data_IF_109782531402
#
_entry.id   IF_109782531402
#
_cell.length_a   1.000
_cell.length_b   1.000
_cell.length_c   1.000
_cell.angle_alpha   90.00
_cell.angle_beta   90.00
_cell.angle_gamma   90.00
#
_symmetry.space_group_name_H-M   'P 1'
#
loop_
_entity.id
_entity.type
_entity.pdbx_description
1 polymer ?
#
# COMPACT_ATOMS: atom_id res chain seq x y z
N UNK A 1 -5.02 32.70 29.01
CA UNK A 1 -5.07 31.09 28.33
C UNK A 1 -3.86 31.06 28.65
N UNK A 2 -3.69 29.53 29.09
CA UNK A 2 -1.97 28.97 28.55
C UNK A 2 -2.33 28.27 27.43
N UNK A 3 -1.71 28.69 26.15
CA UNK A 3 -1.53 27.74 25.51
C UNK A 3 -0.88 26.80 25.47
N UNK A 4 -1.26 25.83 25.60
CA UNK A 4 0.07 24.09 25.87
C UNK A 4 0.63 23.65 24.91
N UNK A 5 1.55 24.04 24.25
CA UNK A 5 2.33 23.72 23.16
C UNK A 5 3.11 22.43 23.41
N UNK A 6 1.81 21.62 23.33
CA UNK A 6 2.84 20.01 23.11
C UNK A 6 3.35 19.50 21.87
N UNK A 7 4.50 19.53 22.25
CA UNK A 7 5.69 18.87 20.95
C UNK A 7 6.16 17.72 21.54
N UNK A 8 5.28 16.54 20.65
CA UNK A 8 5.73 14.79 20.56
C UNK A 8 6.83 14.95 19.48
N UNK A 9 8.35 14.70 19.71
CA UNK A 9 8.96 14.91 19.35
C UNK A 9 9.13 12.97 19.19
N UNK A 10 9.37 12.21 18.25
CA UNK A 10 9.31 10.70 18.32
C UNK A 10 10.72 10.79 17.61
N UNK A 11 11.83 10.89 18.03
CA UNK A 11 13.28 9.96 17.84
C UNK A 11 13.19 8.79 17.79
N UNK A 12 13.42 8.04 16.18
CA UNK A 12 13.34 6.64 16.19
C UNK A 12 14.65 6.62 15.97
N UNK A 13 15.28 6.20 17.59
CA UNK A 13 16.60 6.15 17.47
C UNK A 13 17.31 5.01 16.50
N UNK A 14 17.46 4.95 15.26
CA UNK A 14 18.04 3.82 14.47
C UNK A 14 19.29 3.61 14.89
N UNK A 15 19.47 2.59 16.59
CA UNK A 15 20.11 1.90 16.65
C UNK A 15 20.47 0.97 15.79
N UNK A 16 21.31 0.95 15.15
CA UNK A 16 21.58 -0.21 13.69
C UNK A 16 22.55 -1.63 14.50
N UNK A 17 21.68 -2.46 15.07
CA UNK A 17 22.03 -3.49 15.82
C UNK A 17 21.47 -4.63 14.67
N UNK A 18 21.93 -5.26 13.94
CA UNK A 18 21.35 -6.48 12.75
C UNK A 18 20.62 -6.98 13.76
N UNK A 19 19.37 -7.19 14.13
CA UNK A 19 18.64 -8.29 14.93
C UNK A 19 18.28 -9.30 13.76
N UNK A 20 19.31 -10.49 13.61
CA UNK A 20 19.60 -11.79 13.31
C UNK A 20 18.19 -12.49 13.77
N UNK A 21 17.07 -13.26 13.47
CA UNK A 21 15.86 -13.98 13.68
C UNK A 21 16.67 -15.05 14.27
N UNK A 22 17.64 -15.33 13.66
CA UNK A 22 17.93 -16.85 13.96
C UNK A 22 19.35 -17.10 14.29
N UNK A 23 19.89 -16.44 14.73
CA UNK A 23 20.85 -16.63 16.08
C UNK A 23 20.78 -17.89 16.62
N UNK A 24 20.59 -19.52 17.01
CA UNK A 24 20.89 -20.45 18.16
C UNK A 24 21.95 -19.84 19.19
N UNK A 25 21.75 -19.58 20.30
CA UNK A 25 22.77 -19.14 21.52
C UNK A 25 22.81 -20.54 22.13
N UNK A 26 23.61 -21.05 22.36
CA UNK A 26 23.99 -22.03 23.16
C UNK A 26 24.50 -21.81 24.70
N UNK A 27 23.70 -21.50 25.76
CA UNK A 27 23.84 -21.53 26.72
C UNK A 27 22.60 -20.52 27.65
N UNK A 28 21.59 -21.47 27.51
CA UNK A 28 21.06 -20.93 28.88
C UNK A 28 21.51 -22.21 30.31
N UNK A 29 22.56 -21.46 30.78
CA UNK A 29 23.26 -21.90 32.31
C UNK A 29 22.27 -21.60 33.02
N UNK A 30 21.48 -23.11 33.41
CA UNK A 30 20.84 -22.93 34.44
C UNK A 30 20.69 -21.92 35.32
N UNK A 31 19.18 -21.71 35.20
CA UNK A 31 18.90 -20.42 36.58
C UNK A 31 17.75 -21.18 36.62
N UNK A 32 17.80 -22.50 38.14
CA UNK A 32 17.51 -22.81 39.01
C UNK A 32 16.38 -21.81 39.86
N UNK A 33 14.94 -21.53 39.68
CA UNK A 33 14.06 -21.27 40.22
C UNK A 33 14.13 -19.55 40.68
N UNK A 34 12.50 -18.82 40.16
CA UNK A 34 12.27 -17.80 40.52
C UNK A 34 10.69 -17.30 39.90
N UNK A 35 10.92 -17.98 38.34
CA UNK A 35 9.47 -17.33 37.38
C UNK A 35 9.18 -18.68 37.03
N UNK A 36 8.56 -19.07 38.05
CA UNK A 36 7.43 -20.68 37.67
C UNK A 36 6.16 -19.67 37.08
N UNK A 37 5.85 -19.35 36.06
CA UNK A 37 4.47 -19.05 35.46
C UNK A 37 3.90 -20.56 35.11
N UNK A 38 3.06 -20.76 36.46
CA UNK A 38 1.98 -21.80 36.00
C UNK A 38 1.38 -21.42 35.31
N UNK A 39 1.30 -21.79 33.71
CA UNK A 39 0.94 -22.00 32.98
C UNK A 39 0.10 -22.91 32.55
N UNK A 40 -1.12 -22.90 32.85
CA UNK A 40 -2.13 -23.59 32.73
C UNK A 40 -3.17 -23.76 30.95
N UNK A 41 -2.16 -25.03 30.50
CA UNK A 41 -3.02 -24.81 28.98
C UNK A 41 -4.66 -24.74 28.64
N UNK A 42 -5.12 -23.92 27.64
CA UNK A 42 -6.35 -23.86 27.17
C UNK A 42 -7.06 -25.13 26.79
N UNK A 43 -8.11 -25.65 27.22
CA UNK A 43 -8.41 -26.94 26.31
C UNK A 43 -8.75 -26.47 25.06
N UNK A 44 -8.24 -27.46 23.83
CA UNK A 44 -8.48 -27.20 22.48
C UNK A 44 -9.44 -26.89 22.21
N UNK A 45 -10.63 -27.15 22.51
CA UNK A 45 -12.28 -26.50 22.47
C UNK A 45 -11.72 -24.60 22.70
N UNK A 46 -11.34 -24.64 24.03
CA UNK A 46 -11.16 -23.25 23.91
C UNK A 46 -10.30 -22.63 23.49
N UNK A 47 -9.02 -23.41 23.00
CA UNK A 47 -7.93 -22.42 22.07
C UNK A 47 -8.12 -22.57 20.47
N UNK A 48 -9.19 -23.24 20.27
CA UNK A 48 -9.97 -22.93 18.90
C UNK A 48 -10.45 -22.01 18.85
N UNK A 49 -11.64 -21.64 19.92
CA UNK A 49 -12.28 -20.11 20.23
C UNK A 49 -11.83 -19.14 20.45
N UNK A 50 -10.91 -19.08 21.01
CA UNK A 50 -9.73 -17.84 21.31
C UNK A 50 -8.92 -17.39 20.13
N UNK A 51 -8.39 -18.84 19.17
CA UNK A 51 -8.72 -17.80 17.66
C UNK A 51 -9.33 -17.70 16.61
N UNK A 52 -10.41 -18.12 16.68
CA UNK A 52 -11.76 -17.50 16.01
C UNK A 52 -11.99 -15.89 16.42
N UNK A 53 -12.17 -15.63 17.87
CA UNK A 53 -12.27 -14.13 18.52
C UNK A 53 -11.10 -13.28 18.25
N UNK A 54 -9.91 -14.14 18.38
CA UNK A 54 -8.51 -12.84 18.03
C UNK A 54 -8.25 -12.76 16.59
N UNK A 55 -8.83 -13.94 15.74
CA UNK A 55 -8.34 -13.59 14.14
C UNK A 55 -9.80 -14.00 13.11
N UNK A 56 -10.70 -12.79 13.59
CA UNK A 56 -11.91 -12.63 12.78
C UNK A 56 -11.01 -12.89 11.29
N UNK A 57 -11.91 -14.36 10.49
CA UNK A 57 -12.04 -14.70 9.12
C UNK A 57 -12.90 -14.00 8.35
N UNK A 58 -13.00 -12.96 7.07
CA UNK A 58 -13.61 -12.42 6.12
C UNK A 58 -14.07 -13.95 5.77
N UNK A 59 -15.05 -14.07 5.71
CA UNK A 59 -15.49 -15.85 5.07
C UNK A 59 -16.12 -15.31 3.28
N UNK A 60 -16.01 -14.23 2.99
CA UNK A 60 -15.66 -13.93 1.51
C UNK A 60 -14.84 -14.04 0.84
N UNK A 61 -13.54 -13.58 1.53
CA UNK A 61 -12.29 -13.24 0.87
C UNK A 61 -11.32 -14.57 1.06
N UNK A 62 -11.71 -15.33 2.12
CA UNK A 62 -11.36 -16.09 3.11
C UNK A 62 -10.11 -15.28 4.24
N UNK A 63 -9.89 -14.71 4.35
CA UNK A 63 -8.92 -13.47 4.31
C UNK A 63 -9.08 -13.50 6.24
N UNK A 64 -7.78 -13.72 7.13
CA UNK A 64 -7.55 -13.06 8.35
C UNK A 64 -7.77 -11.69 8.13
N UNK A 65 -8.11 -10.87 9.15
CA UNK A 65 -8.11 -9.37 9.89
C UNK A 65 -7.69 -9.04 10.62
N UNK A 66 -5.97 -9.25 11.02
CA UNK A 66 -5.15 -8.82 11.60
C UNK A 66 -4.82 -7.17 11.65
N UNK A 67 -5.61 -6.87 12.65
CA UNK A 67 -5.13 -5.02 12.81
C UNK A 67 -4.93 -4.83 14.37
N UNK A 68 -3.48 -4.32 14.95
CA UNK A 68 -2.99 -4.16 16.14
C UNK A 68 -3.33 -2.51 16.19
N UNK A 69 -3.87 -2.41 17.16
CA UNK A 69 -3.30 -0.46 17.71
C UNK A 69 -2.31 -0.49 17.97
N UNK A 70 -1.34 0.78 17.70
CA UNK A 70 -0.36 0.71 18.41
C UNK A 70 -0.67 2.00 19.29
N UNK A 71 -0.77 3.52 19.06
CA UNK A 71 -1.59 4.56 19.52
C UNK A 71 -2.54 4.86 18.64
N UNK A 72 -3.48 6.21 19.78
CA UNK A 72 -4.29 6.53 19.04
C UNK A 72 -4.31 8.41 19.59
N UNK A 73 -4.06 9.36 18.71
CA UNK A 73 -3.45 10.47 18.78
C UNK A 73 -4.89 11.48 18.77
N UNK A 74 -5.22 12.07 19.52
CA UNK A 74 -7.02 12.67 19.92
C UNK A 74 -6.38 14.25 19.93
N UNK A 75 -7.01 14.84 19.48
CA UNK A 75 -7.30 16.01 19.24
C UNK A 75 -8.82 16.55 19.55
N UNK A 76 -9.04 17.78 19.83
CA UNK A 76 -10.40 18.57 19.87
C UNK A 76 -11.61 18.03 18.94
N UNK A 77 -10.92 18.15 17.93
CA UNK A 77 -11.43 17.68 16.89
C UNK A 77 -11.25 16.66 15.72
N UNK A 78 -10.16 16.02 16.14
CA UNK A 78 -9.28 14.91 15.54
C UNK A 78 -9.02 13.44 16.22
N UNK A 79 -9.32 12.61 15.73
CA UNK A 79 -8.72 11.32 16.00
C UNK A 79 -8.12 10.46 14.91
N UNK A 80 -6.87 10.51 14.98
CA UNK A 80 -5.95 9.22 14.37
C UNK A 80 -5.13 8.27 15.07
N UNK A 81 -5.99 7.24 14.64
CA UNK A 81 -5.48 6.01 15.22
C UNK A 81 -4.59 5.00 14.29
N UNK A 82 -3.46 5.27 15.01
CA UNK A 82 -2.47 4.37 14.24
C UNK A 82 -1.90 2.59 14.57
N UNK A 83 -2.22 2.26 13.37
CA UNK A 83 -2.54 0.89 13.60
C UNK A 83 -1.87 -0.17 12.76
N UNK A 84 -1.09 -0.98 12.87
CA UNK A 84 -0.33 -2.04 12.20
C UNK A 84 -1.51 -3.12 11.68
N UNK A 85 -1.44 -3.33 10.32
CA UNK A 85 -2.56 -4.14 9.66
C UNK A 85 -1.92 -4.90 9.23
N UNK A 86 -2.44 -6.12 8.76
CA UNK A 86 -1.55 -7.42 8.27
C UNK A 86 -2.44 -8.14 7.49
N UNK A 87 -2.35 -8.30 5.99
CA UNK A 87 -2.96 -8.80 4.50
C UNK A 87 -2.45 -10.26 4.47
N UNK A 88 -3.65 -10.75 5.12
CA UNK A 88 -3.52 -12.54 5.59
C UNK A 88 -3.72 -13.34 4.35
N UNK A 89 -3.97 -12.80 2.64
CA UNK A 89 -4.27 -12.76 1.23
C UNK A 89 -2.98 -13.72 0.94
N UNK A 90 -2.03 -13.95 0.93
CA UNK A 90 -0.83 -14.33 0.92
C UNK A 90 0.23 -13.36 -0.05
N UNK A 91 1.49 -13.27 0.21
CA UNK A 91 2.17 -12.77 -0.34
C UNK A 91 2.62 -13.10 -1.20
N UNK A 92 2.41 -12.40 -2.46
CA UNK A 92 2.67 -12.59 -4.30
C UNK A 92 4.67 -12.12 -4.13
N UNK A 93 5.07 -12.83 -5.01
CA UNK A 93 6.65 -12.54 -5.30
C UNK A 93 6.79 -11.27 -5.76
N UNK A 94 5.89 -10.68 -6.80
CA UNK A 94 6.12 -9.34 -6.84
C UNK A 94 6.05 -8.04 -5.35
N UNK A 95 5.30 -8.69 -4.64
CA UNK A 95 4.98 -7.73 -3.45
C UNK A 95 6.23 -7.09 -2.64
N UNK A 96 6.41 -5.84 -3.51
CA UNK A 96 7.51 -4.91 -1.98
C UNK A 96 7.46 -5.19 -0.84
N UNK A 97 8.20 -4.91 0.21
CA UNK A 97 8.49 -4.67 1.20
C UNK A 97 7.96 -3.15 1.54
N UNK A 98 6.78 -3.05 2.77
CA UNK A 98 6.67 -2.18 3.04
C UNK A 98 7.24 -1.19 4.11
N UNK A 99 7.23 -0.16 4.60
CA UNK A 99 8.01 0.51 5.94
C UNK A 99 7.79 -0.77 7.23
N UNK A 100 6.75 -1.47 6.91
CA UNK A 100 6.77 -2.03 8.21
C UNK A 100 6.91 -3.60 8.05
N UNK A 101 7.68 -4.06 7.11
CA UNK A 101 7.64 -5.36 6.16
C UNK A 101 6.95 -6.10 5.50
N UNK A 102 6.88 -7.00 5.33
CA UNK A 102 6.26 -7.70 3.85
C UNK A 102 4.78 -8.14 4.62
N UNK A 103 4.09 -8.24 3.60
CA UNK A 103 2.67 -7.89 4.37
C UNK A 103 1.97 -7.25 5.38
N UNK A 104 2.84 -6.46 6.12
CA UNK A 104 2.46 -5.51 6.97
C UNK A 104 2.07 -4.12 6.41
N UNK A 105 1.01 -3.50 6.54
CA UNK A 105 1.03 -2.19 6.45
C UNK A 105 0.66 -1.07 7.89
N UNK A 106 1.20 -0.14 7.81
CA UNK A 106 0.98 1.11 8.58
C UNK A 106 -0.15 2.08 7.98
N UNK A 107 -1.34 2.10 8.90
CA UNK A 107 -2.03 3.16 8.46
C UNK A 107 -1.82 4.76 9.38
N UNK A 108 -1.03 4.92 8.63
CA UNK A 108 -0.60 6.73 8.65
C UNK A 108 -1.34 7.99 8.52
N UNK A 109 -2.67 7.72 8.37
CA UNK A 109 -3.72 8.35 8.36
C UNK A 109 -4.19 9.00 6.62
N UNK A 110 -4.85 9.69 6.66
CA UNK A 110 -4.91 10.81 5.19
C UNK A 110 -3.65 10.85 4.83
N UNK A 111 -4.44 10.28 2.75
CA UNK A 111 -3.52 10.09 1.65
C UNK A 111 -4.24 10.48 0.70
N UNK A 112 -3.10 11.05 -0.49
CA UNK A 112 -3.65 11.07 -1.57
C UNK A 112 -2.95 10.15 -2.76
N UNK A 113 -3.21 9.50 -3.51
CA UNK A 113 -2.39 8.64 -4.32
C UNK A 113 -2.71 8.60 -5.71
N UNK A 114 -2.05 7.91 -7.16
CA UNK A 114 -2.68 8.12 -7.92
C UNK A 114 -2.13 6.16 -8.83
N UNK A 115 -3.12 5.99 -9.63
CA UNK A 115 -2.56 5.31 -10.19
C UNK A 115 -2.68 5.77 -11.65
N UNK A 116 -0.93 5.78 -12.34
CA UNK A 116 -1.08 5.96 -13.54
C UNK A 116 -1.26 4.79 -14.60
N UNK A 117 -2.12 5.71 -15.53
CA UNK A 117 -2.12 4.79 -17.04
C UNK A 117 -1.72 5.12 -18.27
N UNK A 118 0.06 4.37 -18.13
CA UNK A 118 0.61 4.49 -19.11
C UNK A 118 2.03 5.95 -18.74
N UNK A 119 1.39 7.17 -19.05
CA UNK A 119 2.61 8.57 -18.82
C UNK A 119 1.71 9.29 -17.93
N UNK A 120 2.27 10.32 -16.69
CA UNK A 120 1.46 10.99 -16.14
C UNK A 120 0.66 11.74 -16.71
N UNK A 121 -0.80 11.91 -15.78
CA UNK A 121 -1.73 13.08 -16.56
C UNK A 121 -1.11 14.43 -16.74
N UNK A 122 -0.02 14.85 -16.15
CA UNK A 122 0.73 16.39 -16.39
C UNK A 122 1.33 16.37 -17.71
N UNK A 123 2.04 15.21 -18.46
CA UNK A 123 3.00 14.84 -19.39
C UNK A 123 1.63 14.66 -20.49
N UNK A 124 1.09 14.48 -20.74
CA UNK A 124 -0.20 13.66 -21.88
C UNK A 124 -1.59 14.16 -21.40
N UNK A 125 -2.57 13.15 -20.93
CA UNK A 125 -3.71 13.16 -21.20
C UNK A 125 -4.25 14.92 -20.51
N UNK A 126 -3.67 15.59 -20.01
CA UNK A 126 -4.24 17.09 -20.01
C UNK A 126 -3.65 17.64 -20.54
N UNK A 127 -2.89 17.72 -21.80
CA UNK A 127 -2.52 18.31 -22.62
C UNK A 127 -3.38 18.56 -23.57
N UNK A 128 -3.81 19.16 -24.46
CA UNK A 128 -4.75 19.34 -25.73
C UNK A 128 -4.04 18.53 -26.76
N UNK A 129 -5.07 17.60 -27.67
CA UNK A 129 -5.15 16.97 -28.54
C UNK A 129 -5.96 17.38 -29.82
N UNK A 130 -6.00 18.03 -30.56
CA UNK A 130 -7.00 18.25 -31.82
C UNK A 130 -7.33 17.14 -32.33
N UNK A 131 -6.37 15.86 -32.39
CA UNK A 131 -6.61 14.90 -33.26
C UNK A 131 -7.58 13.92 -32.10
N UNK A 132 -7.50 13.93 -30.58
CA UNK A 132 -8.67 13.19 -30.21
C UNK A 132 -9.73 12.22 -30.62
N UNK A 133 -9.90 11.37 -30.64
CA UNK A 133 -10.85 10.34 -31.46
C UNK A 133 -10.96 10.84 -32.64
N UNK A 134 -9.59 10.86 -33.60
CA UNK A 134 -9.66 11.24 -35.23
C UNK A 134 -9.96 9.63 -35.74
N UNK A 135 -10.31 9.35 -37.28
CA UNK A 135 -10.45 8.07 -37.44
C UNK A 135 -8.80 7.86 -38.50
N UNK A 136 -8.48 9.20 -38.33
CA UNK A 136 -6.97 9.20 -39.25
C UNK A 136 -6.35 8.59 -38.82
N UNK A 137 -5.75 7.28 -39.75
CA UNK A 137 -5.03 6.60 -39.95
C UNK A 137 -3.73 6.15 -38.57
N UNK A 138 -3.01 7.74 -39.37
CA UNK A 138 -1.34 8.50 -38.19
C UNK A 138 -1.96 8.52 -36.78
N UNK A 139 -3.08 8.85 -36.81
CA UNK A 139 -3.50 9.47 -35.45
C UNK A 139 -3.43 7.44 -34.64
N UNK A 140 -4.39 6.60 -35.31
CA UNK A 140 -4.54 5.30 -35.14
C UNK A 140 -3.32 4.94 -34.60
N UNK A 141 -1.97 4.98 -35.52
CA UNK A 141 -1.01 4.41 -35.34
C UNK A 141 -0.20 5.00 -34.20
N UNK A 142 -0.22 6.54 -33.56
CA UNK A 142 0.67 6.59 -32.83
C UNK A 142 -0.22 6.19 -31.62
N UNK A 143 -1.20 5.92 -31.30
CA UNK A 143 -2.40 5.51 -30.19
C UNK A 143 -1.74 3.90 -30.20
N UNK A 144 -1.46 2.97 -31.28
CA UNK A 144 -1.15 1.67 -31.11
C UNK A 144 0.36 1.44 -30.69
N UNK A 145 1.59 2.56 -30.94
CA UNK A 145 2.68 2.94 -30.52
C UNK A 145 2.70 3.23 -29.37
N UNK A 146 1.95 3.86 -28.62
CA UNK A 146 2.09 4.35 -26.82
C UNK A 146 2.51 5.95 -27.20
N UNK A 147 2.45 6.26 -28.68
CA UNK A 147 2.82 8.26 -28.76
C UNK A 147 1.70 9.29 -28.42
N UNK A 148 0.39 8.33 -28.68
CA UNK A 148 -0.35 9.51 -27.74
C UNK A 148 -1.20 8.65 -26.85
N UNK A 149 -1.26 9.44 -25.73
CA UNK A 149 -1.65 8.93 -24.11
C UNK A 149 -2.55 9.53 -24.11
N UNK A 150 -4.02 8.94 -24.10
CA UNK A 150 -5.39 9.71 -23.78
C UNK A 150 -6.01 8.97 -22.85
N UNK A 151 -5.38 7.96 -22.03
CA UNK A 151 -5.94 7.08 -20.77
C UNK A 151 -6.30 8.54 -19.62
N UNK A 152 -6.88 8.69 -18.42
CA UNK A 152 -6.85 9.44 -17.91
C UNK A 152 -6.18 8.64 -16.79
N UNK A 153 -5.49 9.25 -15.58
CA UNK A 153 -4.81 8.70 -14.44
C UNK A 153 -5.84 8.83 -13.35
N UNK A 154 -5.76 7.61 -12.67
CA UNK A 154 -7.20 7.59 -11.53
C UNK A 154 -6.88 7.88 -10.47
N UNK A 155 -7.06 8.85 -9.59
CA UNK A 155 -6.56 9.66 -8.35
C UNK A 155 -7.12 8.90 -7.28
N UNK A 156 -7.10 8.37 -6.21
CA UNK A 156 -7.71 8.39 -4.65
C UNK A 156 -7.38 9.40 -3.32
N UNK A 157 -8.25 9.68 -2.99
CA UNK A 157 -7.90 10.09 -1.41
C UNK A 157 -8.73 9.64 -0.44
N UNK A 158 -7.93 9.82 0.66
CA UNK A 158 -8.54 9.47 1.95
C UNK A 158 -8.42 10.54 3.06
N UNK A 159 -9.51 10.84 3.87
CA UNK A 159 -9.68 11.92 4.82
C UNK A 159 -9.94 11.63 5.98
N UNK A 160 -10.29 12.10 7.31
CA UNK A 160 -10.55 10.99 8.30
C UNK A 160 -12.04 10.87 7.94
N UNK A 161 -13.00 11.72 7.56
CA UNK A 161 -14.32 11.26 7.53
C UNK A 161 -14.67 10.75 5.90
N UNK A 162 -14.15 10.56 4.92
CA UNK A 162 -14.69 10.07 3.96
C UNK A 162 -13.44 9.70 2.63
N UNK A 163 -13.91 8.70 2.15
CA UNK A 163 -12.74 8.28 1.07
C UNK A 163 -13.34 8.63 -0.38
N UNK A 164 -12.56 8.57 -1.47
CA UNK A 164 -13.21 8.55 -2.96
C UNK A 164 -12.08 8.68 -3.76
N UNK A 165 -12.27 8.92 -5.21
CA UNK A 165 -11.76 8.58 -6.16
C UNK A 165 -12.17 9.43 -7.31
N UNK A 166 -11.14 10.55 -8.46
CA UNK A 166 -11.21 11.26 -9.20
C UNK A 166 -10.30 10.45 -10.22
N UNK A 167 -10.77 11.38 -11.49
CA UNK A 167 -10.13 11.63 -12.57
C UNK A 167 -10.26 13.14 -13.22
N UNK A 168 -9.22 13.62 -13.66
CA UNK A 168 -9.04 15.28 -14.36
C UNK A 168 -10.21 15.14 -15.67
N UNK A 169 -10.82 16.29 -15.82
CA UNK A 169 -11.70 16.61 -16.95
C UNK A 169 -10.32 16.84 -17.70
N UNK A 170 -10.71 15.69 -19.21
CA UNK A 170 -9.77 16.28 -20.69
C UNK A 170 -9.84 17.74 -20.96
N UNK A 171 -9.03 18.14 -21.20
CA UNK A 171 -9.09 19.50 -22.33
C UNK A 171 -9.91 19.59 -23.16
N UNK A 172 -10.88 20.34 -23.71
CA UNK A 172 -11.45 20.44 -25.21
C UNK A 172 -11.31 21.75 -26.02
N UNK A 173 -10.01 22.45 -25.43
CA UNK A 173 -9.05 23.18 -25.99
C UNK A 173 -7.86 23.52 -26.04
N UNK A 174 -7.01 24.10 -26.88
CA UNK A 174 -5.64 24.29 -26.30
C UNK A 174 -5.76 25.25 -25.39
N UNK A 175 -6.51 26.15 -24.83
CA UNK A 175 -6.32 27.18 -23.65
C UNK A 175 -6.55 26.74 -22.89
N UNK A 176 -7.45 24.91 -22.19
CA UNK A 176 -7.76 24.42 -21.31
C UNK A 176 -6.36 23.23 -21.04
N UNK A 177 -5.66 23.20 -22.00
CA UNK A 177 -4.35 22.31 -21.67
C UNK A 177 -3.68 22.80 -19.93
N UNK A 178 -3.52 21.93 -19.63
CA UNK A 178 -3.45 21.26 -17.99
C UNK A 178 -3.84 22.07 -17.23
N UNK A 179 -5.27 22.10 -17.27
CA UNK A 179 -6.74 22.46 -16.47
C UNK A 179 -6.82 21.23 -15.32
N UNK A 180 -7.31 21.39 -14.40
CA UNK A 180 -7.28 20.48 -12.85
C UNK A 180 -8.45 20.56 -12.59
N UNK A 181 -9.35 20.02 -13.37
CA UNK A 181 -10.97 19.75 -12.91
C UNK A 181 -10.94 18.78 -12.45
N UNK A 182 -11.43 18.40 -11.48
CA UNK A 182 -11.53 16.98 -11.12
C UNK A 182 -13.16 16.52 -11.28
N UNK A 183 -13.13 15.06 -11.62
CA UNK A 183 -14.57 14.49 -11.51
C UNK A 183 -14.76 13.29 -10.78
N UNK A 184 -15.62 13.33 -10.20
CA UNK A 184 -15.88 12.62 -8.90
C UNK A 184 -16.66 10.95 -9.63
N UNK A 185 -16.06 9.72 -9.06
CA UNK A 185 -16.86 8.25 -8.92
C UNK A 185 -17.08 7.52 -7.55
N UNK A 186 -18.03 7.78 -7.15
CA UNK A 186 -18.76 8.56 -7.35
C UNK A 186 -18.85 9.88 -7.17
N UNK A 187 -20.01 10.52 -6.72
CA UNK A 187 -20.05 12.27 -6.93
C UNK A 187 -20.35 12.24 -5.25
N UNK A 188 -19.41 12.86 -4.60
CA UNK A 188 -18.93 13.60 -3.19
C UNK A 188 -19.27 14.99 -2.91
N UNK A 189 -19.16 14.97 -2.02
CA UNK A 189 -19.44 16.56 -1.64
C UNK A 189 -17.92 17.47 -1.44
N UNK A 190 -17.05 16.42 -1.53
CA UNK A 190 -15.38 16.67 -1.11
C UNK A 190 -15.09 17.30 -2.11
N UNK A 191 -14.36 18.83 -1.91
CA UNK A 191 -13.55 19.57 -2.92
C UNK A 191 -11.95 19.29 -3.20
N UNK A 192 -11.63 18.38 -3.82
CA UNK A 192 -10.05 18.40 -4.13
C UNK A 192 -9.79 19.88 -5.23
N UNK A 193 -8.95 20.63 -5.06
CA UNK A 193 -8.04 21.34 -5.69
C UNK A 193 -6.77 21.28 -5.78
N UNK A 194 -5.98 21.75 -7.17
CA UNK A 194 -4.77 21.72 -7.15
C UNK A 194 -4.42 22.60 -8.41
N UNK A 195 -3.54 23.85 -7.99
CA UNK A 195 -2.41 24.32 -8.81
C UNK A 195 -1.50 23.92 -10.11
N UNK A 196 -0.86 22.58 -8.82
CA UNK A 196 -0.10 21.64 -10.61
C UNK A 196 0.21 20.08 -9.24
N UNK A 197 -0.38 19.32 -9.90
CA UNK A 197 -0.55 17.91 -9.41
C UNK A 197 1.02 17.72 -8.94
N UNK A 198 2.31 18.17 -8.77
CA UNK A 198 3.69 17.74 -8.72
C UNK A 198 3.59 18.81 -7.27
N UNK A 199 2.90 19.48 -7.15
CA UNK A 199 3.41 20.64 -6.15
C UNK A 199 2.22 19.77 -4.88
N UNK A 200 1.40 18.87 -5.35
CA UNK A 200 0.28 18.10 -4.39
C UNK A 200 -1.08 19.06 -3.96
N UNK A 201 -1.69 18.80 -3.07
CA UNK A 201 -3.21 19.00 -3.36
C UNK A 201 -4.07 19.81 -2.37
N UNK A 202 -5.07 19.95 -2.51
CA UNK A 202 -5.90 20.54 -1.15
C UNK A 202 -7.46 19.73 -1.39
N UNK A 203 -7.41 19.20 -0.14
CA UNK A 203 -9.08 18.39 -0.28
C UNK A 203 -9.43 19.05 0.86
N UNK A 204 -11.33 19.37 -0.05
CA UNK A 204 -12.02 20.06 1.66
C UNK A 204 -13.25 18.97 1.73
N UNK A 205 -13.18 18.11 2.77
CA UNK A 205 -14.36 17.39 3.03
C UNK A 205 -15.75 17.99 3.29
N UNK A 206 -16.67 17.28 3.56
CA UNK A 206 -17.98 17.52 3.92
C UNK A 206 -18.37 18.04 4.87
N UNK A 207 -17.59 17.99 5.83
CA UNK A 207 -17.39 19.31 7.52
C UNK A 207 -17.28 20.19 6.96
N UNK A 208 -16.22 20.33 5.94
CA UNK A 208 -15.51 21.87 6.09
C UNK A 208 -14.18 21.81 6.50
N UNK A 209 -13.47 20.84 6.69
CA UNK A 209 -12.03 20.46 6.84
C UNK A 209 -10.77 20.44 5.94
N UNK A 210 -10.37 21.62 5.87
CA UNK A 210 -9.31 22.32 4.95
C UNK A 210 -7.68 20.54 5.38
N UNK A 211 -7.50 19.77 4.38
CA UNK A 211 -6.61 18.70 3.89
C UNK A 211 -5.45 19.30 3.19
N UNK A 212 -4.55 19.20 3.22
CA UNK A 212 -2.80 19.57 2.81
C UNK A 212 -2.27 18.60 2.46
N UNK A 213 -2.17 17.92 1.37
CA UNK A 213 -1.14 17.46 1.00
C UNK A 213 -0.33 17.61 0.25
N UNK A 214 1.15 17.91 0.23
CA UNK A 214 2.81 18.24 -0.41
C UNK A 214 3.52 17.41 -0.50
N UNK A 215 3.71 16.43 0.58
CA UNK A 215 5.19 15.38 0.34
C UNK A 215 4.65 14.38 -0.53
N UNK A 216 5.40 14.33 -1.45
CA UNK A 216 5.36 13.97 -2.55
C UNK A 216 6.33 11.92 -2.74
N UNK A 217 5.44 10.92 -3.07
CA UNK A 217 5.81 9.82 -3.22
C UNK A 217 6.14 9.50 -4.10
N UNK A 218 7.19 8.57 -4.67
CA UNK A 218 7.98 8.41 -5.90
C UNK A 218 7.82 6.94 -5.90
N UNK A 219 7.50 6.67 -7.27
CA UNK A 219 7.89 5.11 -7.34
C UNK A 219 9.35 4.87 -7.65
N UNK A 220 9.58 3.60 -8.14
CA UNK A 220 10.94 3.20 -8.63
C UNK A 220 11.35 3.46 -9.86
N UNK A 221 10.78 4.05 -10.49
CA UNK A 221 10.41 4.55 -12.09
C UNK A 221 10.79 6.42 -11.65
N UNK A 222 10.90 6.91 -10.88
CA UNK A 222 10.89 8.22 -10.21
C UNK A 222 9.41 9.06 -10.60
N UNK A 223 8.65 8.80 -11.02
CA UNK A 223 7.00 9.04 -11.53
C UNK A 223 6.70 9.16 -9.58
N UNK A 224 6.18 9.97 -9.41
CA UNK A 224 5.16 10.80 -7.92
C UNK A 224 3.43 9.72 -8.65
N UNK A 225 3.55 9.60 -7.31
CA UNK A 225 2.12 8.04 -7.18
C UNK A 225 1.54 8.65 -5.82
N UNK A 226 2.24 9.02 -5.08
CA UNK A 226 1.12 9.64 -3.98
C UNK A 226 1.71 10.79 -3.31
N UNK A 227 0.84 11.35 -2.58
CA UNK A 227 1.20 12.79 -1.59
C UNK A 227 0.64 12.99 -0.12
N UNK A 228 1.26 12.93 0.65
CA UNK A 228 1.27 12.59 1.83
C UNK A 228 0.90 13.71 2.71
N UNK A 229 0.24 14.11 3.42
CA UNK A 229 -0.65 15.36 4.23
C UNK A 229 0.33 15.70 4.82
N UNK A 230 0.63 17.13 5.13
CA UNK A 230 1.41 17.92 5.87
C UNK A 230 0.66 18.73 6.72
N UNK A 231 -0.43 18.99 6.49
CA UNK A 231 -1.95 19.49 7.42
C UNK A 231 -2.78 19.28 6.87
N UNK A 232 -3.88 19.59 7.96
CA UNK A 232 -5.48 19.35 8.52
C UNK A 232 -5.23 20.36 9.31
N UNK A 233 -6.29 20.97 8.83
CA UNK A 233 -7.07 22.00 9.77
C UNK A 233 -8.79 21.54 10.11
N UNK A 234 -9.43 21.78 11.16
CA UNK A 234 -10.50 22.06 11.14
C UNK A 234 -11.42 23.27 11.13
N UNK A 235 -12.57 23.45 10.96
CA UNK A 235 -13.45 24.29 10.57
C UNK A 235 -13.15 25.51 12.03
N UNK A 236 -13.60 24.90 13.26
CA UNK A 236 -13.09 25.34 14.76
C UNK A 236 -11.26 25.49 14.55
N UNK A 237 -10.85 25.83 13.92
CA UNK A 237 -9.41 25.90 14.17
C UNK A 237 -7.99 24.89 14.75
N UNK A 238 -8.86 23.55 15.27
CA UNK A 238 -7.72 23.01 15.49
C UNK A 238 -7.01 22.11 14.64
N UNK A 239 -5.66 21.94 14.74
CA UNK A 239 -4.96 21.67 13.58
C UNK A 239 -3.78 20.24 14.32
N UNK A 240 -3.58 19.55 13.15
CA UNK A 240 -2.44 18.59 13.04
C UNK A 240 -1.71 18.91 12.09
N UNK A 241 -0.16 18.68 12.29
CA UNK A 241 0.84 18.80 11.44
C UNK A 241 1.82 17.26 11.25
N UNK A 242 2.49 17.36 10.17
CA UNK A 242 2.86 15.62 10.08
C UNK A 242 3.93 16.48 8.92
N UNK A 243 5.52 15.84 9.43
CA UNK A 243 6.48 16.11 9.11
C UNK A 243 6.84 14.36 8.29
N UNK A 244 7.77 14.34 7.47
CA UNK A 244 7.96 12.83 6.71
C UNK A 244 9.55 13.07 6.75
N UNK A 245 10.41 12.02 6.81
CA UNK A 245 11.41 11.81 6.55
C UNK A 245 11.91 10.48 5.27
N UNK A 246 12.09 11.35 4.04
CA UNK A 246 12.47 10.56 2.67
C UNK A 246 13.59 9.21 3.01
N UNK A 247 13.12 7.90 3.12
CA UNK A 247 13.41 6.93 3.01
C UNK A 247 13.31 6.36 1.73
N UNK A 248 15.02 5.92 0.82
CA UNK A 248 14.82 5.24 -0.16
C UNK A 248 14.56 3.72 0.29
N UNK A 249 13.88 3.00 -0.16
CA UNK A 249 13.86 2.03 -0.39
C UNK A 249 14.49 0.83 -1.40
N UNK A 250 15.37 -0.02 -0.96
CA UNK A 250 16.24 -0.54 -2.16
C UNK A 250 15.50 -2.01 -1.66
N UNK A 251 14.87 -2.49 -2.91
CA UNK A 251 14.67 -3.83 -3.05
C UNK A 251 15.62 -4.76 -3.92
N UNK A 252 16.14 -5.65 -3.25
CA UNK A 252 16.98 -6.43 -4.14
C UNK A 252 16.28 -7.15 -4.62
N UNK A 253 15.42 -7.32 -6.02
CA UNK A 253 15.16 -8.40 -7.31
C UNK A 253 16.32 -9.48 -7.54
N UNK A 254 17.06 -9.99 -6.12
CA UNK A 254 17.61 -11.61 -6.62
C UNK A 254 16.51 -12.22 -6.43
N UNK A 255 15.41 -12.63 -8.04
CA UNK A 255 14.86 -13.73 -7.81
C UNK A 255 15.88 -14.92 -7.65
N UNK A 256 16.28 -15.94 -6.50
CA UNK A 256 16.32 -17.23 -6.33
C UNK A 256 15.53 -17.91 -7.36
N UNK A 257 15.37 -18.00 -8.50
CA UNK A 257 14.20 -18.74 -9.01
C UNK A 257 15.24 -20.15 -9.16
N UNK A 258 15.27 -21.18 -8.72
CA UNK A 258 15.79 -22.66 -9.74
C UNK A 258 14.50 -22.53 -10.90
N UNK A 259 14.20 -22.07 -11.99
CA UNK A 259 13.98 -22.15 -13.29
C UNK A 259 13.84 -24.34 -13.79
N UNK A 260 13.42 -25.09 -13.26
CA UNK A 260 13.50 -26.26 -13.71
C UNK A 260 13.46 -25.73 -15.22
N UNK A 261 14.44 -25.54 -15.72
CA UNK A 261 13.79 -25.75 -17.69
C UNK A 261 14.02 -27.40 -17.57
N UNK A 262 12.89 -27.98 -18.10
CA UNK A 262 13.08 -29.19 -18.71
C UNK A 262 13.28 -28.95 -20.15
N UNK A 263 14.95 -29.22 -19.89
CA UNK A 263 15.56 -29.10 -21.45
C UNK A 263 15.36 -30.65 -22.10
N UNK A 264 13.77 -30.30 -22.21
CA UNK A 264 13.39 -31.48 -23.58
C UNK A 264 13.81 -30.73 -24.61
N UNK A 265 15.09 -31.33 -24.81
CA UNK A 265 15.55 -32.19 -26.50
C UNK A 265 14.52 -32.07 -27.65
N UNK A 266 14.68 -31.23 -28.70
CA UNK A 266 13.53 -30.68 -29.40
C UNK A 266 13.72 -32.73 -30.69
N UNK A 267 13.32 -33.48 -30.12
CA UNK A 267 12.93 -34.63 -30.99
C UNK A 267 11.45 -35.00 -31.65
N UNK A 268 11.12 -34.69 -32.73
CA UNK A 268 10.29 -35.18 -33.16
C UNK A 268 9.76 -36.82 -33.76
N UNK A 269 8.18 -37.26 -33.74
CA UNK A 269 7.67 -38.27 -33.75
C UNK A 269 8.13 -39.97 -33.07
N UNK A 270 7.02 -40.69 -32.32
CA UNK A 270 7.30 -41.97 -32.28
C UNK A 270 6.08 -42.56 -31.19
N UNK A 271 5.45 -43.57 -31.17
CA UNK A 271 4.35 -44.24 -30.66
C UNK A 271 4.87 -45.22 -29.35
N UNK A 272 4.44 -44.87 -28.11
CA UNK A 272 4.40 -46.25 -27.25
C UNK A 272 5.52 -46.56 -26.85
N UNK A 273 6.14 -46.69 -25.58
CA UNK A 273 5.67 -47.54 -24.47
C UNK A 273 6.02 -46.92 -22.98
N UNK A 274 5.49 -47.95 -22.28
CA UNK A 274 5.97 -47.58 -20.46
C UNK A 274 6.80 -48.65 -20.06
N UNK A 275 8.12 -48.04 -19.21
CA UNK A 275 8.99 -49.06 -18.31
C UNK A 275 9.29 -48.18 -17.68
N UNK A 276 8.61 -48.43 -15.92
CA UNK A 276 9.15 -48.49 -14.86
C UNK A 276 9.06 -47.60 -13.42
N UNK A 277 7.72 -47.77 -13.40
CA UNK A 277 7.43 -46.61 -12.07
C UNK A 277 8.39 -47.80 -10.83
N UNK A 278 9.14 -46.75 -10.04
CA UNK A 278 9.38 -47.65 -8.53
C UNK A 278 9.03 -45.49 -7.99
N UNK A 279 7.54 -45.71 -7.72
CA UNK A 279 7.32 -44.54 -6.46
C UNK A 279 7.96 -45.56 -4.89
N UNK A 280 8.70 -44.71 -4.40
CA UNK A 280 9.22 -45.08 -2.69
C UNK A 280 7.81 -43.49 -2.63
N UNK A 281 7.43 -43.92 -1.49
CA UNK A 281 6.16 -43.46 -1.05
C UNK A 281 7.04 -43.35 0.60
N UNK A 282 7.21 -41.85 0.65
CA UNK A 282 7.63 -41.79 2.48
C UNK A 282 5.99 -40.90 3.01
N UNK A 283 5.96 -41.34 3.94
CA UNK A 283 4.46 -41.00 4.97
C UNK A 283 4.30 -39.86 4.99
N UNK A 284 3.77 -39.00 4.96
CA UNK A 284 3.30 -37.62 5.38
C UNK A 284 3.62 -37.48 7.02
N UNK A 285 4.05 -36.32 7.26
CA UNK A 285 4.46 -35.54 8.12
C UNK A 285 3.40 -33.90 7.94
N UNK A 286 2.62 -34.07 8.55
CA UNK A 286 2.11 -32.71 8.81
C UNK A 286 2.82 -32.01 9.75
N UNK A 287 3.74 -30.79 9.29
CA UNK A 287 3.82 -29.43 10.25
C UNK A 287 2.75 -28.24 10.22
N UNK A 288 1.62 -28.30 11.01
CA UNK A 288 0.97 -27.21 11.13
C UNK A 288 1.98 -26.53 12.25
N UNK A 289 2.21 -25.32 11.63
CA UNK A 289 2.89 -24.38 12.76
C UNK A 289 1.93 -23.63 14.30
N UNK A 290 2.01 -24.04 15.20
CA UNK A 290 1.46 -23.35 16.50
C UNK A 290 2.39 -22.32 16.75
#
# INVERSE_FOLDING_TARGET
MNNKTIILIIALLTCVGSVYSQGTSPALADTEGKYKYNYVPVSPVSEELMKHIMCPVNYNTGKVELSIPIYEIRTRDFTLPLRLQYDSGGIKVSAGNGVAGLGWNVDFGPTVTRSIQGNPDEEGYLIYNPDFGSWDTSYMHKMTEGMAHEQPDVFFYSTFDAQGNFVFRRPEKSSESGSHIPVYLPLTSDKVETSDIRSGFQVTDGSGNIYRFKEAEYSNTGKITGWKLTDVTSLKQDRLSFSYVTQKLTYADSYDYYAVEDMGESYRNGYWQGSGWKTEVFPDERVCFA
#
